data_IF_496357535733
#
_entry.id   IF_496357535733
#
_cell.length_a   1.000
_cell.length_b   1.000
_cell.length_c   1.000
_cell.angle_alpha   90.00
_cell.angle_beta   90.00
_cell.angle_gamma   90.00
#
_symmetry.space_group_name_H-M   'P 1'
#
loop_
_entity.id
_entity.type
_entity.pdbx_description
1 polymer ?
#
# COMPACT_ATOMS: atom_id res chain seq x y z
N UNK A 1 17.28 -21.19 -0.09
CA UNK A 1 17.63 -20.92 -1.23
C UNK A 1 16.33 -20.25 -1.39
N UNK A 2 15.98 -18.65 -1.01
CA UNK A 2 14.45 -17.87 -1.64
C UNK A 2 15.01 -17.04 -2.70
N UNK A 3 14.50 -17.55 -3.74
CA UNK A 3 14.40 -17.17 -5.23
C UNK A 3 14.28 -15.52 -5.33
N UNK A 4 15.37 -14.56 -5.18
CA UNK A 4 14.55 -12.91 -5.25
C UNK A 4 14.62 -12.83 -6.35
N UNK A 5 13.43 -12.31 -7.09
CA UNK A 5 13.00 -11.88 -8.36
C UNK A 5 13.90 -11.33 -8.62
N UNK A 6 13.99 -11.63 -9.82
CA UNK A 6 15.60 -10.64 -10.72
C UNK A 6 14.64 -9.36 -11.11
N UNK A 7 14.96 -8.35 -10.26
CA UNK A 7 14.18 -7.19 -10.63
C UNK A 7 15.24 -6.58 -11.88
N UNK A 8 14.39 -6.59 -13.25
CA UNK A 8 15.16 -5.53 -14.14
C UNK A 8 14.83 -4.61 -13.73
N UNK A 9 15.63 -3.84 -14.09
CA UNK A 9 15.93 -2.05 -13.91
C UNK A 9 16.43 -1.56 -14.74
N UNK A 10 16.22 -0.27 -15.39
CA UNK A 10 16.82 0.53 -16.40
C UNK A 10 17.93 1.59 -15.34
N UNK A 11 18.95 1.37 -15.51
CA UNK A 11 19.99 2.18 -14.82
C UNK A 11 20.79 3.02 -15.16
N UNK A 12 20.58 4.27 -15.01
CA UNK A 12 21.66 5.37 -15.28
C UNK A 12 22.86 5.19 -14.72
N UNK A 13 23.97 5.21 -15.49
CA UNK A 13 25.31 5.30 -15.04
C UNK A 13 26.07 6.51 -16.01
N UNK A 14 26.39 7.51 -14.63
CA UNK A 14 27.17 9.07 -15.22
C UNK A 14 28.52 8.87 -14.25
N UNK A 15 29.72 8.95 -15.62
CA UNK A 15 31.05 9.24 -15.41
C UNK A 15 32.02 9.43 -16.50
N UNK A 16 32.74 9.87 -16.72
CA UNK A 16 33.42 10.58 -17.35
C UNK A 16 34.53 9.06 -17.81
N UNK A 17 34.78 8.33 -17.28
CA UNK A 17 35.68 7.20 -17.41
C UNK A 17 35.02 6.17 -18.51
N UNK A 18 35.37 5.83 -19.74
CA UNK A 18 34.86 4.68 -20.03
C UNK A 18 34.83 3.61 -19.97
N UNK A 19 36.35 3.54 -19.02
CA UNK A 19 36.64 2.05 -18.90
C UNK A 19 35.44 1.76 -17.74
N UNK A 20 34.88 2.59 -16.97
CA UNK A 20 34.08 2.49 -15.39
C UNK A 20 32.62 2.38 -16.41
N UNK A 21 32.42 2.23 -17.42
CA UNK A 21 30.96 2.29 -18.00
C UNK A 21 31.14 1.01 -18.34
N UNK A 22 32.08 0.82 -19.28
CA UNK A 22 32.52 -0.89 -19.19
C UNK A 22 31.91 -2.17 -18.50
N UNK A 23 33.20 -1.25 -17.41
CA UNK A 23 32.97 -2.33 -16.18
C UNK A 23 31.65 -2.37 -15.76
N UNK A 24 31.53 -1.63 -15.29
CA UNK A 24 29.62 -1.42 -14.87
C UNK A 24 28.28 -2.06 -15.65
N UNK A 25 28.36 -1.70 -17.01
CA UNK A 25 27.55 -2.02 -17.58
C UNK A 25 27.39 -3.72 -17.76
N UNK A 26 28.78 -4.08 -18.36
CA UNK A 26 29.07 -5.85 -18.11
C UNK A 26 28.51 -6.70 -16.59
N UNK A 27 28.42 -5.59 -15.75
CA UNK A 27 28.15 -6.62 -14.14
C UNK A 27 26.59 -6.18 -13.86
N UNK A 28 26.34 -5.48 -14.55
CA UNK A 28 24.78 -5.16 -14.36
C UNK A 28 24.02 -5.77 -15.11
N UNK A 29 24.29 -5.90 -16.86
CA UNK A 29 23.78 -6.57 -17.94
C UNK A 29 23.48 -8.15 -17.39
N UNK A 30 25.10 -8.78 -17.18
CA UNK A 30 25.09 -9.98 -16.33
C UNK A 30 23.80 -10.62 -15.01
N UNK A 31 23.62 -9.30 -14.18
CA UNK A 31 22.72 -9.56 -13.21
C UNK A 31 21.22 -9.31 -14.21
N UNK A 32 20.70 -8.85 -15.47
CA UNK A 32 19.98 -8.73 -16.05
C UNK A 32 18.85 -6.96 -16.17
N UNK A 33 19.78 -6.20 -15.55
CA UNK A 33 19.40 -4.87 -15.46
C UNK A 33 19.86 -4.33 -16.88
N UNK A 34 19.37 -3.55 -17.33
CA UNK A 34 19.37 -2.87 -18.68
C UNK A 34 20.28 -1.81 -18.26
N UNK A 35 21.57 -1.57 -19.07
CA UNK A 35 22.73 -0.11 -18.42
C UNK A 35 22.24 1.17 -19.79
N UNK A 36 22.09 2.31 -19.48
CA UNK A 36 22.52 3.29 -20.39
C UNK A 36 23.41 4.72 -19.56
N UNK A 37 24.78 4.85 -20.05
CA UNK A 37 25.72 5.34 -19.29
C UNK A 37 25.85 6.92 -20.31
N UNK A 38 25.89 7.81 -19.28
CA UNK A 38 26.63 9.39 -19.76
C UNK A 38 27.74 9.69 -19.35
N UNK A 39 28.50 10.00 -20.18
CA UNK A 39 30.15 10.78 -20.53
C UNK A 39 30.28 11.88 -19.31
N UNK A 40 28.77 13.06 -19.28
CA UNK A 40 28.64 13.57 -18.78
C UNK A 40 27.29 14.25 -18.00
N UNK A 41 27.22 15.34 -17.25
CA UNK A 41 26.35 15.74 -16.75
C UNK A 41 24.94 16.59 -17.48
N UNK A 42 25.31 16.57 -18.52
CA UNK A 42 24.57 17.70 -19.33
C UNK A 42 23.62 16.55 -19.87
N UNK A 43 24.95 15.43 -20.63
CA UNK A 43 23.95 14.29 -21.37
C UNK A 43 23.14 13.62 -19.85
N UNK A 44 23.44 13.42 -19.18
CA UNK A 44 22.77 12.48 -18.24
C UNK A 44 21.37 13.53 -17.83
N UNK A 45 20.99 14.47 -17.70
CA UNK A 45 19.99 15.26 -17.22
C UNK A 45 19.27 15.49 -18.92
N UNK A 46 19.29 15.70 -20.28
CA UNK A 46 19.14 15.21 -21.17
C UNK A 46 18.41 13.84 -21.53
N UNK A 47 18.90 12.76 -20.78
CA UNK A 47 18.56 11.49 -20.42
C UNK A 47 17.54 10.98 -19.98
N UNK A 48 17.22 11.77 -18.28
CA UNK A 48 16.29 11.89 -17.56
C UNK A 48 15.25 12.06 -17.96
N UNK A 49 15.09 13.67 -18.83
CA UNK A 49 14.23 14.00 -19.70
C UNK A 49 13.33 12.66 -20.97
N UNK A 50 13.72 12.30 -21.28
CA UNK A 50 13.59 11.42 -22.52
C UNK A 50 13.26 9.74 -22.16
N UNK A 51 13.47 9.30 -21.31
CA UNK A 51 13.76 7.87 -20.40
C UNK A 51 13.13 8.01 -18.86
N UNK A 52 12.33 6.81 -18.99
CA UNK A 52 12.62 6.56 -17.53
C UNK A 52 13.39 5.52 -17.00
N UNK A 53 14.17 5.82 -15.88
CA UNK A 53 14.89 5.26 -14.70
C UNK A 53 14.37 4.83 -13.72
N UNK A 54 15.28 3.41 -13.30
CA UNK A 54 14.80 3.46 -11.41
C UNK A 54 15.72 4.04 -10.74
N UNK A 55 16.90 3.68 -10.88
CA UNK A 55 18.33 3.78 -10.41
C UNK A 55 19.28 4.67 -11.48
N UNK A 56 19.97 5.98 -10.98
CA UNK A 56 21.15 6.65 -10.92
C UNK A 56 22.14 6.16 -10.40
N UNK A 57 23.64 5.65 -10.96
CA UNK A 57 24.92 5.78 -10.06
C UNK A 57 25.38 6.81 -10.85
N UNK A 58 25.90 7.92 -10.18
CA UNK A 58 26.67 8.92 -10.83
C UNK A 58 27.88 9.41 -10.19
N UNK A 59 28.93 9.62 -10.58
CA UNK A 59 30.46 10.24 -9.85
C UNK A 59 30.21 11.49 -9.49
N UNK A 60 30.53 12.08 -8.28
CA UNK A 60 30.76 13.40 -7.92
C UNK A 60 31.96 14.04 -8.91
N UNK A 61 32.86 13.35 -9.27
CA UNK A 61 33.87 14.47 -9.84
C UNK A 61 34.16 13.70 -11.10
N UNK A 62 33.28 15.12 -12.10
CA UNK A 62 33.37 15.14 -13.38
C UNK A 62 34.15 16.42 -13.92
N UNK A 63 35.19 16.34 -15.29
CA UNK A 63 35.12 17.56 -15.46
C UNK A 63 34.26 18.68 -16.00
N UNK A 64 33.65 19.77 -15.13
CA UNK A 64 32.90 21.07 -14.67
C UNK A 64 32.02 20.96 -14.21
N UNK A 65 31.12 20.76 -14.21
CA UNK A 65 29.83 20.51 -13.00
C UNK A 65 30.16 18.80 -12.66
N UNK A 66 29.70 18.69 -11.24
CA UNK A 66 30.32 17.88 -10.35
C UNK A 66 28.64 16.48 -10.73
N UNK A 67 28.79 15.67 -10.45
CA UNK A 67 27.39 14.85 -10.36
C UNK A 67 26.72 15.26 -8.96
N UNK A 68 27.06 16.04 -8.06
CA UNK A 68 26.07 16.47 -7.11
C UNK A 68 24.86 17.28 -7.71
N UNK A 69 24.77 18.26 -8.95
CA UNK A 69 24.15 18.41 -9.87
C UNK A 69 23.25 17.07 -10.41
N UNK A 70 22.86 16.00 -11.17
CA UNK A 70 22.67 14.73 -10.82
C UNK A 70 21.80 14.37 -9.83
N UNK A 71 22.46 14.63 -8.87
CA UNK A 71 21.87 13.56 -7.43
C UNK A 71 20.69 15.04 -7.23
N UNK A 72 20.95 16.35 -7.33
CA UNK A 72 19.85 17.05 -7.29
C UNK A 72 18.48 17.10 -7.99
N UNK A 73 18.97 17.03 -9.38
CA UNK A 73 17.68 16.81 -10.88
C UNK A 73 16.84 15.85 -10.20
N UNK A 74 17.56 14.45 -9.99
CA UNK A 74 16.53 13.44 -9.44
C UNK A 74 16.08 13.89 -8.54
N UNK A 75 16.39 14.04 -7.38
CA UNK A 75 15.33 14.31 -5.98
C UNK A 75 14.64 15.37 -6.35
N UNK A 76 14.50 16.58 -6.93
CA UNK A 76 13.63 17.48 -7.23
C UNK A 76 12.73 17.02 -8.04
N UNK A 77 12.59 15.97 -9.62
CA UNK A 77 12.52 16.12 -10.53
C UNK A 77 11.76 14.48 -10.59
N UNK A 78 12.50 13.42 -10.20
CA UNK A 78 12.31 11.84 -10.33
C UNK A 78 12.27 11.66 -9.20
N UNK A 79 11.04 11.73 -8.22
CA UNK A 79 11.34 11.53 -6.70
C UNK A 79 11.07 9.63 -6.43
N UNK A 80 10.72 9.16 -7.75
CA UNK A 80 10.73 7.91 -8.02
C UNK A 80 11.32 6.64 -7.86
N UNK A 81 12.57 7.70 -8.29
CA UNK A 81 13.72 7.07 -9.08
C UNK A 81 15.21 7.35 -7.82
N UNK A 82 15.63 5.99 -7.66
CA UNK A 82 16.99 6.34 -6.83
C UNK A 82 18.10 6.79 -7.21
N UNK A 83 19.23 7.23 -6.30
CA UNK A 83 20.66 7.45 -6.95
C UNK A 83 21.53 7.01 -5.80
N UNK A 84 22.51 6.50 -6.67
CA UNK A 84 23.80 5.96 -5.45
C UNK A 84 25.21 6.68 -6.05
N UNK A 85 25.98 7.39 -5.01
CA UNK A 85 27.43 7.98 -6.05
C UNK A 85 27.72 6.85 -5.71
N UNK A 86 28.74 7.52 -6.79
CA UNK A 86 30.39 6.05 -6.47
C UNK A 86 31.66 6.73 -7.04
N UNK A 87 32.18 7.50 -6.32
CA UNK A 87 33.49 8.16 -6.36
C UNK A 87 34.56 7.45 -6.47
N UNK A 88 35.85 8.15 -6.88
CA UNK A 88 37.48 7.58 -6.66
C UNK A 88 37.85 8.69 -6.01
N UNK A 89 37.05 9.61 -5.26
CA UNK A 89 37.68 10.66 -4.24
C UNK A 89 36.32 10.51 -3.43
N UNK A 90 36.83 9.31 -2.36
CA UNK A 90 35.68 9.23 -1.26
C UNK A 90 36.21 10.46 0.03
N UNK A 91 34.98 11.29 0.56
CA UNK A 91 35.17 12.31 1.75
C UNK A 91 34.27 12.16 2.66
N UNK A 92 34.36 11.81 3.93
CA UNK A 92 33.24 12.01 4.81
C UNK A 92 32.25 13.23 4.32
N UNK A 93 32.26 14.04 4.32
CA UNK A 93 31.94 15.70 4.02
C UNK A 93 31.01 14.89 2.64
N UNK A 94 31.33 14.89 1.62
CA UNK A 94 30.97 14.73 0.52
C UNK A 94 30.01 13.50 0.18
N UNK A 95 29.83 12.37 1.36
CA UNK A 95 29.36 11.12 1.35
C UNK A 95 27.52 12.28 2.51
N UNK A 96 28.08 12.78 3.47
CA UNK A 96 26.92 13.01 3.86
C UNK A 96 26.73 14.25 3.53
N UNK A 97 26.65 14.89 2.52
CA UNK A 97 25.97 16.31 1.56
C UNK A 97 25.23 14.91 0.40
N UNK A 98 25.50 14.08 -0.28
CA UNK A 98 24.95 13.26 -1.13
C UNK A 98 23.66 13.05 -0.72
N UNK A 99 24.13 11.98 0.51
CA UNK A 99 22.82 11.60 1.57
C UNK A 99 21.90 12.82 1.65
N UNK A 100 22.19 14.00 2.33
CA UNK A 100 21.41 15.13 2.58
C UNK A 100 20.90 15.42 1.38
N UNK A 101 21.01 15.36 -0.13
CA UNK A 101 20.23 15.68 -1.21
C UNK A 101 19.38 14.39 -1.64
N UNK A 102 19.39 13.22 -1.14
CA UNK A 102 18.33 12.13 -1.32
C UNK A 102 19.33 10.98 -1.86
N UNK A 103 20.71 10.92 -2.08
CA UNK A 103 20.70 10.02 -2.23
C UNK A 103 21.10 8.65 -1.39
N UNK A 104 20.93 7.33 -1.96
CA UNK A 104 20.35 6.30 -1.18
C UNK A 104 21.72 5.58 -0.18
N UNK A 105 22.80 5.71 -1.20
CA UNK A 105 23.47 5.14 -0.66
C UNK A 105 25.09 5.47 -1.62
N UNK A 106 26.44 5.10 -0.77
CA UNK A 106 27.55 5.51 -1.76
C UNK A 106 28.34 4.72 -1.62
N UNK A 107 29.19 4.25 -2.81
CA UNK A 107 30.44 3.23 -3.44
C UNK A 107 31.45 4.06 -3.65
N UNK A 108 32.40 3.54 -2.36
CA UNK A 108 33.94 4.27 -3.31
C UNK A 108 34.27 3.57 -4.30
N UNK A 109 35.19 4.19 -5.18
CA UNK A 109 36.02 3.32 -6.45
C UNK A 109 37.33 3.48 -5.44
N UNK A 110 38.48 2.14 -6.01
CA UNK A 110 37.89 0.98 -7.16
C UNK A 110 37.14 0.18 -5.89
N UNK A 111 36.10 -0.39 -6.29
CA UNK A 111 34.91 -1.93 -6.21
C UNK A 111 34.88 -2.95 -6.85
N UNK A 112 34.36 -3.87 -6.05
CA UNK A 112 34.28 -5.09 -6.65
C UNK A 112 33.13 -5.25 -7.27
N UNK A 113 32.87 -5.94 -8.21
CA UNK A 113 31.46 -6.54 -8.89
C UNK A 113 30.46 -7.22 -7.41
N UNK A 114 31.00 -7.70 -6.32
CA UNK A 114 29.68 -7.79 -5.62
C UNK A 114 29.52 -6.89 -5.21
N UNK A 115 30.89 -5.62 -4.20
CA UNK A 115 30.08 -4.60 -3.55
C UNK A 115 28.78 -3.64 -4.71
N UNK A 116 29.06 -3.56 -5.79
CA UNK A 116 27.84 -3.11 -6.72
C UNK A 116 27.23 -3.62 -7.23
N UNK A 117 27.25 -4.85 -7.01
CA UNK A 117 25.44 -5.52 -6.79
C UNK A 117 25.11 -5.53 -5.90
N UNK A 118 25.23 -5.69 -4.40
CA UNK A 118 25.08 -5.71 -3.08
C UNK A 118 24.37 -4.47 -3.35
N UNK A 119 24.96 -3.21 -3.48
CA UNK A 119 24.67 -1.64 -3.31
C UNK A 119 23.14 -1.32 -4.24
N UNK A 120 23.41 -1.58 -5.70
CA UNK A 120 22.31 -1.67 -6.47
C UNK A 120 21.03 -2.26 -6.35
N UNK A 121 20.93 -3.74 -5.76
CA UNK A 121 20.00 -4.29 -5.06
C UNK A 121 19.74 -3.65 -3.75
N UNK A 122 20.04 -3.08 -2.83
CA UNK A 122 19.43 -2.44 -1.77
C UNK A 122 18.85 -1.30 -2.39
N UNK A 123 19.32 -0.79 -3.07
CA UNK A 123 18.95 0.63 -3.85
C UNK A 123 17.60 0.51 -4.11
N UNK A 124 17.50 -0.75 -5.00
CA UNK A 124 16.75 -1.32 -5.55
C UNK A 124 15.18 -1.65 -5.19
N UNK A 125 15.84 -2.41 -3.64
CA UNK A 125 14.41 -2.51 -3.20
C UNK A 125 14.05 -1.46 -2.37
N UNK A 126 14.91 -0.39 -1.82
CA UNK A 126 14.58 0.25 -0.62
C UNK A 126 13.50 1.66 -1.83
N UNK A 127 13.73 1.74 -3.21
CA UNK A 127 12.99 2.15 -4.43
C UNK A 127 11.37 1.44 -4.33
N UNK A 128 11.51 0.21 -4.37
CA UNK A 128 10.24 -0.46 -4.54
C UNK A 128 9.53 -0.27 -3.56
N UNK A 129 9.98 -0.28 -2.08
CA UNK A 129 9.07 -0.33 -0.79
C UNK A 129 9.35 1.22 -0.83
N UNK A 130 9.24 2.12 -1.03
CA UNK A 130 8.78 3.73 -1.10
C UNK A 130 8.00 3.93 -2.28
N UNK A 131 7.82 2.99 -3.34
CA UNK A 131 7.16 3.06 -3.95
C UNK A 131 5.25 2.59 -3.37
N UNK A 132 5.71 1.33 -3.03
CA UNK A 132 4.40 0.89 -3.00
C UNK A 132 3.53 1.68 -1.71
N UNK A 133 4.82 2.00 -0.24
CA UNK A 133 4.55 2.99 0.66
C UNK A 133 3.37 3.71 -0.12
N UNK A 134 3.98 4.82 -0.62
CA UNK A 134 3.59 6.26 -1.88
C UNK A 134 2.22 5.32 -2.44
N UNK A 135 1.93 4.48 -3.07
CA UNK A 135 0.82 3.90 -3.87
C UNK A 135 0.04 3.61 -2.39
N UNK A 136 0.45 3.22 -1.70
CA UNK A 136 -0.59 2.39 -0.38
C UNK A 136 -1.28 4.31 0.18
N UNK A 137 -0.87 5.13 0.43
CA UNK A 137 -0.70 6.08 1.10
C UNK A 137 -1.93 6.89 -0.10
N UNK A 138 -1.80 7.09 -1.70
CA UNK A 138 -2.47 7.65 -2.41
C UNK A 138 -3.53 7.09 -2.21
N UNK A 139 -4.13 5.61 -2.31
CA UNK A 139 -4.70 4.92 -2.57
C UNK A 139 -5.85 5.24 -1.22
N UNK A 140 -5.16 5.24 0.22
CA UNK A 140 -5.78 5.56 1.12
C UNK A 140 -6.57 6.72 1.17
N UNK A 141 -5.46 7.97 0.51
CA UNK A 141 -6.23 9.58 0.51
C UNK A 141 -7.62 9.44 -0.19
N UNK A 142 -7.38 8.65 -1.35
CA UNK A 142 -8.69 8.78 -2.18
C UNK A 142 -9.86 8.03 -1.44
N UNK A 143 -9.83 7.15 -1.28
CA UNK A 143 -11.01 6.54 -0.18
C UNK A 143 -11.11 7.07 0.97
N UNK A 144 -10.59 8.04 1.63
CA UNK A 144 -10.68 8.69 2.44
C UNK A 144 -11.75 10.10 2.36
N UNK A 145 -11.42 10.69 1.06
CA UNK A 145 -11.81 11.72 0.47
C UNK A 145 -13.03 11.39 -0.33
N UNK A 146 -12.88 9.98 -0.54
CA UNK A 146 -14.76 9.42 -1.61
C UNK A 146 -15.58 8.86 -0.41
N UNK A 147 -15.15 8.73 1.12
CA UNK A 147 -15.86 8.52 2.36
C UNK A 147 -16.52 9.71 2.95
N UNK A 148 -15.55 10.89 3.09
CA UNK A 148 -16.34 12.44 3.46
C UNK A 148 -16.88 13.24 2.49
N UNK A 149 -17.11 12.26 1.00
CA UNK A 149 -18.06 13.42 0.09
C UNK A 149 -19.34 12.54 0.07
N UNK A 150 -19.55 11.52 0.51
CA UNK A 150 -21.05 10.59 -0.03
C UNK A 150 -22.19 10.23 1.27
N UNK A 151 -23.23 10.75 1.05
CA UNK A 151 -24.40 10.52 2.11
C UNK A 151 -25.60 9.32 1.76
N UNK A 152 -24.80 8.52 0.86
CA UNK A 152 -25.67 7.30 0.11
C UNK A 152 -24.62 6.22 0.98
N UNK A 153 -25.80 5.27 2.09
CA UNK A 153 -24.79 4.13 2.77
C UNK A 153 -24.62 3.11 1.93
N UNK A 154 -24.90 2.86 0.70
CA UNK A 154 -25.03 2.03 -0.24
C UNK A 154 -23.74 2.33 -1.00
N UNK A 155 -23.66 3.32 -1.06
CA UNK A 155 -22.18 3.73 -1.73
C UNK A 155 -21.08 3.40 -0.82
N UNK A 156 -21.13 4.33 0.63
CA UNK A 156 -20.15 4.13 1.51
C UNK A 156 -19.79 2.30 1.59
N UNK A 157 -20.75 1.45 1.47
CA UNK A 157 -20.48 0.34 2.19
C UNK A 157 -19.60 -0.67 1.14
N UNK A 158 -19.89 0.05 -0.14
CA UNK A 158 -19.13 -0.47 -1.00
C UNK A 158 -18.11 0.28 -1.82
N UNK A 159 -17.61 1.48 -1.10
CA UNK A 159 -16.49 2.01 -1.07
C UNK A 159 -15.99 1.37 -0.18
N UNK A 160 -15.72 1.24 0.89
CA UNK A 160 -15.46 0.58 2.34
C UNK A 160 -14.83 -0.88 1.53
N UNK A 161 -15.53 -1.93 1.20
CA UNK A 161 -15.33 -3.04 0.49
C UNK A 161 -14.17 -3.09 -0.32
N UNK A 162 -14.53 -1.98 -1.08
CA UNK A 162 -13.54 -1.87 -2.76
C UNK A 162 -12.25 -1.67 -2.31
N UNK A 163 -12.41 -0.54 -1.23
CA UNK A 163 -11.13 0.47 -1.01
C UNK A 163 -9.71 -0.36 -0.10
N UNK A 164 -10.49 -1.82 0.80
CA UNK A 164 -9.90 -2.22 1.78
C UNK A 164 -9.23 -3.56 0.89
N UNK A 165 -10.25 -3.98 0.08
CA UNK A 165 -9.70 -5.27 -1.07
C UNK A 165 -8.47 -4.59 -1.99
N UNK A 166 -8.48 -3.45 -2.35
CA UNK A 166 -7.57 -2.85 -2.91
C UNK A 166 -6.21 -2.53 -2.24
N UNK A 167 -6.48 -1.70 -1.58
CA UNK A 167 -5.13 -1.18 -0.15
C UNK A 167 -4.55 -2.51 0.68
N UNK A 168 -5.22 -3.51 0.95
CA UNK A 168 -4.16 -4.57 1.14
C UNK A 168 -4.03 -6.01 0.08
N UNK A 169 -4.57 -5.63 -0.77
CA UNK A 169 -4.35 -7.19 -2.02
C UNK A 169 -5.33 -8.08 -1.33
N UNK A 170 -6.17 -8.00 -0.92
CA UNK A 170 -7.17 -9.48 -0.21
C UNK A 170 -7.73 -10.06 -1.02
N UNK A 171 -8.32 -11.51 -1.15
CA UNK A 171 -9.12 -11.83 -2.06
C UNK A 171 -10.75 -11.76 -2.14
N UNK A 172 -11.26 -11.13 -0.48
CA UNK A 172 -12.65 -10.42 -0.56
C UNK A 172 -12.55 -9.78 0.48
N UNK A 173 -13.54 -8.92 0.78
CA UNK A 173 -14.25 -7.84 2.08
C UNK A 173 -15.44 -8.07 2.04
N UNK A 174 -15.79 -8.18 3.55
CA UNK A 174 -17.17 -7.62 3.65
C UNK A 174 -17.69 -6.48 4.20
N UNK A 175 -18.86 -5.84 4.95
CA UNK A 175 -19.09 -5.26 6.07
C UNK A 175 -20.22 -5.41 6.19
N UNK A 176 -20.54 -6.02 7.49
CA UNK A 176 -21.55 -6.51 8.65
C UNK A 176 -22.17 -5.43 9.46
N UNK A 177 -23.41 -5.32 9.55
CA UNK A 177 -23.65 -4.25 10.37
C UNK A 177 -24.99 -4.95 11.47
N UNK A 178 -25.22 -4.52 12.92
CA UNK A 178 -26.19 -4.67 13.22
C UNK A 178 -27.53 -4.58 12.88
N UNK A 179 -28.77 -5.05 13.08
CA UNK A 179 -29.57 -5.56 12.98
C UNK A 179 -30.47 -5.00 13.54
N UNK A 180 -31.18 -3.83 13.48
CA UNK A 180 -31.88 -2.83 14.40
C UNK A 180 -32.75 -3.59 15.46
N UNK A 181 -33.51 -4.91 15.03
CA UNK A 181 -34.62 -5.80 15.18
C UNK A 181 -34.20 -6.70 16.56
N UNK A 182 -32.83 -7.42 16.36
CA UNK A 182 -32.74 -8.62 16.75
C UNK A 182 -31.14 -8.81 17.39
N UNK A 183 -30.53 -7.38 16.93
CA UNK A 183 -29.36 -7.32 17.37
C UNK A 183 -28.02 -8.57 16.47
N UNK A 184 -28.33 -9.23 15.75
CA UNK A 184 -28.33 -9.99 14.45
C UNK A 184 -27.19 -9.33 13.49
N UNK A 185 -25.69 -9.99 13.13
CA UNK A 185 -25.43 -9.14 12.33
C UNK A 185 -25.45 -9.68 10.70
N UNK A 186 -25.93 -8.84 9.76
CA UNK A 186 -26.22 -8.71 8.43
C UNK A 186 -25.11 -8.26 7.27
N UNK A 187 -25.28 -8.91 6.59
CA UNK A 187 -24.10 -8.36 5.79
C UNK A 187 -24.87 -7.39 4.61
N UNK A 188 -24.38 -6.40 4.63
CA UNK A 188 -24.31 -4.75 3.83
C UNK A 188 -23.92 -4.79 2.79
N UNK A 189 -22.39 -4.69 2.54
CA UNK A 189 -22.01 -5.11 1.37
C UNK A 189 -20.76 -5.96 1.57
N UNK A 190 -20.46 -6.33 0.10
CA UNK A 190 -19.26 -7.76 -0.02
C UNK A 190 -18.62 -7.32 -1.56
N UNK A 191 -17.40 -7.44 -1.10
CA UNK A 191 -16.21 -7.13 -2.88
C UNK A 191 -15.29 -8.61 -3.16
N UNK A 192 -15.65 -9.24 -4.03
CA UNK A 192 -14.51 -10.27 -4.04
C UNK A 192 -15.16 -11.78 -3.75
N UNK A 193 -16.33 -11.94 -3.36
CA UNK A 193 -16.99 -12.99 -2.16
C UNK A 193 -17.93 -13.84 -3.34
N UNK A 194 -17.59 -14.63 -3.14
CA UNK A 194 -19.00 -15.57 -4.05
C UNK A 194 -20.31 -15.78 -4.07
N UNK A 195 -21.39 -15.67 -4.75
CA UNK A 195 -22.60 -15.47 -4.49
C UNK A 195 -23.21 -16.26 -4.11
N UNK A 196 -22.91 -17.84 -3.31
CA UNK A 196 -22.53 -18.88 -2.58
C UNK A 196 -22.68 -18.04 -1.00
N UNK A 197 -21.10 -17.55 -1.15
CA UNK A 197 -21.03 -17.39 0.55
C UNK A 197 -21.67 -15.90 1.06
N UNK A 198 -22.18 -15.11 0.07
CA UNK A 198 -23.55 -13.84 0.07
C UNK A 198 -24.39 -14.35 1.05
N UNK A 199 -24.77 -15.40 -0.15
CA UNK A 199 -26.12 -15.57 0.64
C UNK A 199 -26.52 -16.38 1.99
N UNK A 200 -25.39 -16.90 2.47
CA UNK A 200 -25.67 -18.03 3.64
C UNK A 200 -26.01 -17.60 4.51
N UNK A 201 -26.79 -16.42 4.68
CA UNK A 201 -27.73 -15.53 5.80
C UNK A 201 -27.10 -15.12 6.77
N UNK A 202 -27.38 -14.74 8.24
CA UNK A 202 -27.28 -14.27 8.78
C UNK A 202 -25.96 -14.63 10.13
N UNK A 203 -24.47 -14.18 10.06
CA UNK A 203 -23.49 -15.07 10.96
C UNK A 203 -23.27 -14.61 12.33
N UNK A 204 -23.85 -15.79 12.93
CA UNK A 204 -24.05 -15.89 14.08
C UNK A 204 -22.54 -16.19 14.65
N UNK A 205 -22.39 -15.18 15.66
CA UNK A 205 -21.19 -14.67 16.28
C UNK A 205 -20.19 -15.72 15.61
N UNK A 206 -19.35 -15.68 14.80
CA UNK A 206 -18.01 -16.46 14.72
C UNK A 206 -16.42 -16.05 16.05
N UNK A 207 -16.25 -16.79 16.01
CA UNK A 207 -14.44 -16.57 17.61
C UNK A 207 -14.18 -15.23 17.44
N UNK A 208 -13.92 -15.09 16.18
CA UNK A 208 -12.94 -13.57 15.59
C UNK A 208 -13.95 -12.34 16.03
N UNK A 209 -15.14 -12.30 15.93
CA UNK A 209 -16.12 -11.24 16.09
C UNK A 209 -16.29 -10.85 17.31
N UNK A 210 -16.25 -12.18 18.13
CA UNK A 210 -16.86 -11.90 19.55
C UNK A 210 -15.34 -11.46 20.44
N UNK A 211 -14.09 -11.91 19.54
CA UNK A 211 -12.94 -11.30 20.71
C UNK A 211 -12.90 -10.32 19.77
N UNK A 212 -13.54 -9.35 18.42
CA UNK A 212 -12.68 -7.97 18.09
C UNK A 212 -13.93 -7.21 18.80
N UNK A 213 -15.23 -7.58 19.19
CA UNK A 213 -16.13 -7.15 20.00
C UNK A 213 -15.17 -7.05 21.28
N UNK A 214 -15.51 -7.39 22.04
CA UNK A 214 -14.23 -7.54 23.40
C UNK A 214 -13.74 -6.74 23.35
N UNK A 215 -12.30 -7.26 22.70
CA UNK A 215 -10.92 -5.86 22.81
C UNK A 215 -11.32 -5.01 21.85
N UNK A 216 -12.29 -4.61 20.96
CA UNK A 216 -12.20 -3.45 20.49
C UNK A 216 -10.75 -2.89 19.08
N UNK A 217 -10.07 -4.48 18.74
CA UNK A 217 -9.29 -4.33 18.19
C UNK A 217 -9.58 -5.30 16.75
N UNK A 218 -8.75 -5.29 16.23
CA UNK A 218 -8.83 -6.24 15.07
C UNK A 218 -7.96 -7.08 15.54
N UNK A 219 -9.38 -8.65 14.96
CA UNK A 219 -8.50 -10.17 15.32
C UNK A 219 -8.61 -10.76 14.18
N UNK A 220 -7.43 -11.45 13.68
CA UNK A 220 -6.69 -12.08 13.09
C UNK A 220 -7.01 -13.73 13.08
N UNK A 221 -7.46 -14.69 12.18
CA UNK A 221 -8.02 -15.85 12.70
C UNK A 221 -7.32 -16.61 11.21
N UNK A 222 -6.32 -17.33 11.66
CA UNK A 222 -6.06 -18.42 10.83
C UNK A 222 -6.74 -19.26 10.43
N UNK A 223 -6.57 -20.71 9.34
CA UNK A 223 -7.64 -22.35 8.62
C UNK A 223 -7.21 -22.85 10.25
N UNK A 224 -6.18 -22.81 10.57
CA UNK A 224 -5.64 -24.34 11.63
C UNK A 224 -7.25 -23.68 13.31
N UNK A 225 -7.51 -22.06 13.10
CA UNK A 225 -8.06 -21.69 14.36
C UNK A 225 -9.39 -21.32 14.15
N UNK A 226 -9.89 -21.59 12.85
CA UNK A 226 -11.51 -21.38 12.02
C UNK A 226 -11.87 -22.63 13.38
N UNK A 227 -12.96 -22.14 13.91
CA UNK A 227 -13.91 -23.23 14.74
C UNK A 227 -14.65 -23.72 13.96
N UNK A 228 -14.37 -25.41 14.00
CA UNK A 228 -14.90 -26.15 12.85
C UNK A 228 -16.10 -26.65 13.56
N UNK A 229 -17.42 -26.22 14.61
CA UNK A 229 -18.36 -25.60 14.64
C UNK A 229 -18.94 -24.24 14.23
N UNK A 230 -18.33 -23.52 13.35
CA UNK A 230 -19.29 -22.73 12.47
C UNK A 230 -20.64 -23.38 11.85
N UNK A 231 -21.44 -22.45 11.94
CA UNK A 231 -23.12 -22.79 11.16
C UNK A 231 -22.97 -23.69 9.89
N UNK A 232 -21.60 -22.98 8.90
CA UNK A 232 -21.14 -23.41 7.33
C UNK A 232 -19.85 -23.73 7.09
N UNK A 233 -19.73 -24.97 7.63
CA UNK A 233 -18.46 -25.07 7.24
C UNK A 233 -17.97 -25.19 5.65
N UNK A 234 -18.65 -25.75 5.14
CA UNK A 234 -18.59 -26.03 3.89
C UNK A 234 -18.38 -24.80 2.69
N UNK A 235 -19.85 -24.11 2.71
CA UNK A 235 -19.88 -23.05 2.14
C UNK A 235 -18.19 -22.04 2.02
N UNK A 236 -17.70 -22.07 3.30
CA UNK A 236 -16.37 -21.61 3.46
C UNK A 236 -15.01 -21.79 3.47
N UNK A 237 -15.27 -23.82 3.26
CA UNK A 237 -14.10 -24.24 2.43
C UNK A 237 -14.49 -24.51 1.36
N UNK A 238 -15.66 -24.14 0.52
CA UNK A 238 -15.70 -24.35 -0.73
C UNK A 238 -14.45 -22.48 -1.58
N UNK A 239 -14.56 -21.80 -0.42
CA UNK A 239 -13.89 -20.41 -0.95
C UNK A 239 -12.86 -20.24 -0.63
N UNK A 240 -12.16 -21.83 -0.01
CA UNK A 240 -10.71 -22.17 0.32
C UNK A 240 -10.35 -20.85 1.31
N UNK A 241 -10.71 -19.96 1.86
CA UNK A 241 -10.21 -18.90 2.94
C UNK A 241 -9.11 -19.53 4.08
N UNK A 242 -8.05 -19.49 3.96
CA UNK A 242 -6.53 -19.51 4.51
C UNK A 242 -6.49 -18.53 6.01
N UNK A 243 -6.93 -17.22 5.79
CA UNK A 243 -6.80 -16.33 6.53
C UNK A 243 -8.24 -15.17 6.84
N UNK A 244 -8.74 -14.60 8.03
CA UNK A 244 -9.88 -13.90 8.42
C UNK A 244 -9.73 -12.81 9.27
N UNK A 245 -9.52 -11.82 8.67
CA UNK A 245 -9.00 -10.40 9.68
C UNK A 245 -10.48 -9.80 10.26
N UNK A 246 -11.21 -9.97 10.76
CA UNK A 246 -12.16 -9.16 11.44
C UNK A 246 -12.13 -7.63 12.21
N UNK A 247 -12.57 -6.65 11.59
CA UNK A 247 -12.28 -5.23 12.17
C UNK A 247 -13.34 -4.73 12.73
N UNK A 248 -13.32 -4.39 13.85
CA UNK A 248 -14.75 -3.70 14.43
C UNK A 248 -14.73 -2.23 14.06
N UNK A 249 -16.39 -1.96 13.43
CA UNK A 249 -16.14 -0.71 13.11
C UNK A 249 -16.71 0.14 14.05
N UNK A 250 -16.11 1.24 14.83
CA UNK A 250 -16.68 1.66 15.95
C UNK A 250 -16.77 2.97 16.24
N UNK A 251 -17.44 3.51 16.77
CA UNK A 251 -17.06 4.95 17.50
C UNK A 251 -16.81 5.38 18.67
N UNK A 252 -15.98 5.65 19.37
CA UNK A 252 -16.11 5.93 20.70
C UNK A 252 -16.02 4.43 21.24
N UNK A 253 -17.13 4.10 22.60
CA UNK A 253 -17.30 3.12 22.85
C UNK A 253 -18.62 1.58 22.27
N UNK A 254 -19.40 2.69 21.02
CA UNK A 254 -20.02 2.12 20.23
C UNK A 254 -19.64 0.74 19.03
N UNK A 255 -20.13 -0.17 19.33
CA UNK A 255 -19.61 -1.28 18.25
C UNK A 255 -20.89 -0.94 16.97
N UNK A 256 -20.94 -0.45 15.55
CA UNK A 256 -22.13 -0.16 14.76
C UNK A 256 -21.67 -1.68 13.92
N UNK A 257 -20.58 -2.40 14.20
CA UNK A 257 -20.37 -3.59 12.95
C UNK A 257 -19.26 -3.69 12.85
N UNK A 258 -18.86 -4.96 12.01
CA UNK A 258 -17.27 -5.49 11.63
C UNK A 258 -17.48 -4.80 10.07
N UNK A 259 -16.13 -4.72 9.33
CA UNK A 259 -15.25 -5.31 8.54
C UNK A 259 -14.49 -6.17 8.97
N UNK A 260 -14.79 -6.54 7.76
CA UNK A 260 -13.88 -8.19 7.27
C UNK A 260 -12.99 -8.39 6.20
N UNK A 261 -11.98 -8.82 6.18
CA UNK A 261 -11.19 -9.11 5.20
C UNK A 261 -10.80 -10.45 4.99
N UNK A 262 -10.57 -11.24 3.66
CA UNK A 262 -10.59 -12.55 3.34
C UNK A 262 -9.30 -12.74 2.38
N UNK A 263 -8.66 -13.76 2.99
CA UNK A 263 -7.84 -14.10 2.34
C UNK A 263 -7.52 -15.45 1.76
N UNK A 264 -7.17 -16.45 0.96
CA UNK A 264 -7.23 -17.39 0.20
C UNK A 264 -5.29 -18.68 0.39
N UNK A 265 -5.05 -17.14 0.82
CA UNK A 265 -3.72 -17.56 0.99
C UNK A 265 -3.24 -17.21 2.35
N UNK A 266 -2.53 -17.83 3.41
CA UNK A 266 -2.36 -17.69 4.59
C UNK A 266 -1.41 -16.55 4.99
N UNK A 267 -2.32 -15.58 5.50
CA UNK A 267 -1.89 -14.40 5.28
C UNK A 267 -1.74 -13.80 7.18
N UNK A 268 -0.59 -12.69 7.04
CA UNK A 268 -0.15 -12.21 8.38
C UNK A 268 -0.07 -10.64 7.76
N UNK A 269 -0.20 -9.87 9.26
CA UNK A 269 -0.54 -7.98 8.66
C UNK A 269 0.44 -8.13 10.00
N UNK A 270 1.35 -6.88 9.76
CA UNK A 270 2.29 -5.97 10.62
C UNK A 270 1.49 -5.09 11.12
N UNK A 271 2.06 -4.79 11.94
CA UNK A 271 1.33 -3.50 13.11
C UNK A 271 0.91 -2.39 12.74
N UNK A 272 1.80 -2.08 11.58
CA UNK A 272 1.51 -0.56 10.69
C UNK A 272 0.47 -0.80 9.98
N UNK A 273 0.18 -1.92 9.41
CA UNK A 273 -0.65 -2.23 8.20
C UNK A 273 -2.27 -2.31 9.57
N UNK A 274 -2.27 -3.20 10.40
CA UNK A 274 -3.38 -2.87 11.30
C UNK A 274 -3.53 -1.61 11.88
N UNK A 275 -2.89 -0.56 12.28
CA UNK A 275 -3.25 0.38 12.63
C UNK A 275 -3.24 1.50 11.58
N UNK A 276 -3.25 1.15 10.52
CA UNK A 276 -3.80 1.91 9.32
C UNK A 276 -5.29 1.38 9.00
N UNK A 277 -5.49 -0.29 9.11
CA UNK A 277 -6.82 -0.85 9.18
C UNK A 277 -7.86 -0.03 10.14
N UNK A 278 -7.45 0.06 11.34
CA UNK A 278 -7.96 0.49 12.29
C UNK A 278 -8.42 2.27 12.37
N UNK A 279 -7.66 2.74 11.64
CA UNK A 279 -7.56 4.25 11.55
C UNK A 279 -9.10 3.85 10.27
N UNK A 280 -8.59 3.63 9.01
CA UNK A 280 -9.56 3.20 8.18
C UNK A 280 -10.99 3.08 8.38
N UNK A 281 -11.35 2.04 9.10
CA UNK A 281 -12.28 1.56 9.57
C UNK A 281 -13.09 2.88 10.58
N UNK A 282 -12.19 3.73 11.38
CA UNK A 282 -12.79 4.43 12.14
C UNK A 282 -13.41 5.52 11.13
N UNK A 283 -12.79 6.34 10.49
CA UNK A 283 -13.08 6.79 9.10
C UNK A 283 -14.16 6.29 8.78
N UNK A 284 -14.40 5.63 8.48
CA UNK A 284 -15.70 4.79 7.47
C UNK A 284 -16.86 4.82 8.65
N UNK A 285 -16.79 4.26 9.86
CA UNK A 285 -17.75 4.37 10.89
C UNK A 285 -18.03 6.01 11.14
N UNK A 286 -16.98 7.16 10.75
CA UNK A 286 -18.27 8.16 10.91
C UNK A 286 -18.92 8.66 9.51
N UNK A 287 -18.33 8.04 8.36
CA UNK A 287 -18.99 8.15 7.36
C UNK A 287 -20.69 7.33 7.57
N UNK A 288 -20.24 6.52 7.95
CA UNK A 288 -21.63 5.60 7.87
C UNK A 288 -22.57 6.45 9.16
N UNK A 289 -21.82 6.63 10.22
CA UNK A 289 -22.95 7.38 10.96
C UNK A 289 -23.52 8.70 10.67
N UNK A 290 -22.84 9.80 9.93
CA UNK A 290 -23.04 10.95 9.24
C UNK A 290 -24.22 10.23 8.33
N UNK A 291 -24.19 9.65 7.18
CA UNK A 291 -24.67 9.41 6.61
C UNK A 291 -26.15 8.42 7.15
N UNK A 292 -26.06 8.08 8.03
CA UNK A 292 -27.04 7.16 8.82
C UNK A 292 -28.25 8.30 9.53
N UNK A 293 -26.96 9.26 10.21
CA UNK A 293 -28.03 10.62 10.80
C UNK A 293 -28.88 11.04 9.54
N UNK A 294 -27.82 11.60 8.48
CA UNK A 294 -28.45 12.31 7.21
C UNK A 294 -29.53 12.28 6.93
N UNK A 295 -29.92 10.27 6.81
CA UNK A 295 -31.35 10.07 5.93
C UNK A 295 -32.37 10.15 7.17
N UNK A 296 -32.27 9.79 8.66
CA UNK A 296 -32.86 10.34 9.30
C UNK A 296 -33.58 11.44 9.58
N UNK A 297 -32.74 12.33 9.48
CA UNK A 297 -33.10 13.87 9.33
C UNK A 297 -33.85 13.87 8.59
N UNK A 298 -33.52 13.57 7.37
CA UNK A 298 -34.81 13.85 5.76
C UNK A 298 -35.85 13.03 5.70
N UNK A 299 -35.81 12.01 6.98
CA UNK A 299 -37.06 10.99 6.57
C UNK A 299 -38.11 11.91 7.70
N UNK A 300 -37.79 12.10 8.94
CA UNK A 300 -38.47 13.22 9.72
C UNK A 300 -38.83 14.77 8.61
N UNK A 301 -38.50 15.10 8.01
CA UNK A 301 -38.36 16.48 7.48
C UNK A 301 -39.31 15.65 5.89
N UNK A 302 -39.55 14.69 5.49
CA UNK A 302 -40.70 14.41 4.47
C UNK A 302 -41.57 14.26 5.37
N UNK A 303 -42.01 13.51 6.56
CA UNK A 303 -42.97 13.51 7.67
C UNK A 303 -43.60 14.77 8.07
N UNK A 304 -42.95 15.03 8.11
CA UNK A 304 -43.33 16.85 9.09
C UNK A 304 -44.11 17.35 7.86
N UNK A 305 -43.76 16.99 6.65
CA UNK A 305 -43.64 17.82 5.31
C UNK A 305 -45.74 17.56 4.69
N UNK A 306 -45.41 15.96 5.18
CA UNK A 306 -47.40 15.42 5.06
C UNK A 306 -48.13 16.01 5.97
N UNK A 307 -47.73 17.01 7.13
CA UNK A 307 -48.53 17.69 7.83
C UNK A 307 -48.81 19.20 7.69
N UNK A 308 -47.69 19.99 6.44
CA UNK A 308 -48.33 21.05 5.95
C UNK A 308 -49.29 21.01 5.59
N UNK A 309 -50.47 22.30 5.58
CA UNK A 309 -51.71 22.17 4.35
C UNK A 309 -50.75 22.70 3.48
N UNK A 310 -51.03 22.01 2.28
CA UNK A 310 -50.65 22.38 0.94
C UNK A 310 -51.34 23.33 0.57
N UNK A 311 -50.92 24.43 0.08
CA UNK A 311 -51.31 25.76 -0.40
C UNK A 311 -51.30 26.00 -1.63
#
# INVERSE_FOLDING_TARGET
MNATRDLHATILVVDDEQIVHESIQRILDQDGHRVISAMRVDQALQELEKKHFDLALTDLKMPGTGGMEVVRAIAENHPDMGVVVFTGFPTVDSAIESMKLGALDYLPKPFTPEELLQVTRNALQKIEKLKKEREMEKIYAEAEKALKASLDLREIFDLICSSVSRLFNVTGSAVLMFRKKDQTLELAASCGLSEMYVRKGALDSSRSIAEAMKSGRAVLVQESEFDLNLQYPDEARNEKFSSVLSIPLKLEDSVFGFLRLYSTETRTFSDDELDLLMKFAEQATRALENAMTYERVRTEIEELKKYLPQT
#
